data_IF_388047996917
#
_entry.id   IF_388047996917
#
_cell.length_a   1.000
_cell.length_b   1.000
_cell.length_c   1.000
_cell.angle_alpha   90.00
_cell.angle_beta   90.00
_cell.angle_gamma   90.00
#
_symmetry.space_group_name_H-M   'P 1'
#
loop_
_entity.id
_entity.type
_entity.pdbx_description
1 polymer ?
#
# COMPACT_ATOMS: atom_id res chain seq x y z
N UNK A 1 -36.26 65.68 18.55
CA UNK A 1 -34.88 64.82 18.14
C UNK A 1 -34.82 64.01 17.79
N UNK A 2 -35.07 62.74 17.00
CA UNK A 2 -35.63 61.62 16.87
C UNK A 2 -34.27 61.01 16.22
N UNK A 3 -33.52 60.32 17.08
CA UNK A 3 -32.44 59.22 16.68
C UNK A 3 -32.66 58.62 16.06
N UNK A 4 -33.02 57.94 15.05
CA UNK A 4 -33.02 56.44 14.10
C UNK A 4 -32.02 55.36 14.54
N UNK A 5 -31.51 54.20 14.92
CA UNK A 5 -30.99 53.67 15.31
C UNK A 5 -31.24 52.02 14.25
N UNK A 6 -29.99 52.28 13.44
CA UNK A 6 -29.96 51.93 11.95
C UNK A 6 -29.08 50.39 12.63
N UNK A 7 -30.02 49.67 12.50
CA UNK A 7 -29.61 48.29 13.01
C UNK A 7 -29.31 47.16 11.45
N UNK A 8 -28.06 46.97 11.30
CA UNK A 8 -26.92 46.47 10.13
C UNK A 8 -27.15 45.13 10.27
N UNK A 9 -28.31 44.15 9.92
CA UNK A 9 -28.27 42.23 10.50
C UNK A 9 -27.11 42.04 9.16
N UNK A 10 -25.67 41.86 9.72
CA UNK A 10 -24.87 40.61 8.78
C UNK A 10 -25.69 39.17 8.71
N UNK A 11 -26.10 38.98 7.68
CA UNK A 11 -26.51 37.38 7.09
C UNK A 11 -24.64 37.20 6.78
N UNK A 12 -24.41 35.83 7.27
CA UNK A 12 -23.63 34.99 7.25
C UNK A 12 -24.26 34.06 6.17
N UNK A 13 -23.57 34.07 5.51
CA UNK A 13 -23.96 32.87 4.59
C UNK A 13 -22.76 31.41 4.60
N UNK A 14 -23.41 30.87 4.94
CA UNK A 14 -22.57 29.41 4.96
C UNK A 14 -22.71 29.00 4.11
N UNK A 15 -21.68 28.46 3.23
CA UNK A 15 -21.34 27.98 2.37
C UNK A 15 -20.69 26.49 3.03
N UNK A 16 -21.85 25.48 2.47
CA UNK A 16 -21.68 24.06 2.60
C UNK A 16 -20.89 23.60 1.75
N UNK A 17 -19.44 23.24 2.09
CA UNK A 17 -18.63 22.92 1.12
C UNK A 17 -19.57 21.14 0.75
N UNK A 18 -19.25 20.41 -0.16
CA UNK A 18 -20.20 19.27 -0.77
C UNK A 18 -18.89 18.18 0.09
N UNK A 19 -19.68 17.24 0.65
CA UNK A 19 -18.78 16.22 1.44
C UNK A 19 -18.61 15.29 0.16
N UNK A 20 -17.73 15.28 -0.32
CA UNK A 20 -17.08 14.33 -1.65
C UNK A 20 -17.30 13.12 -0.47
N UNK A 21 -18.03 12.30 -0.64
CA UNK A 21 -17.73 10.65 -0.49
C UNK A 21 -16.07 10.42 -1.02
N UNK A 22 -15.51 9.53 -0.30
CA UNK A 22 -14.24 9.32 -0.86
C UNK A 22 -14.69 7.74 -1.60
N UNK A 23 -14.11 8.02 -3.05
CA UNK A 23 -14.14 6.84 -4.30
C UNK A 23 -13.46 5.63 -3.82
N UNK A 24 -14.10 4.55 -2.56
CA UNK A 24 -13.20 3.23 -2.41
C UNK A 24 -13.26 2.47 -3.13
N UNK A 25 -12.26 1.79 -4.08
CA UNK A 25 -12.12 0.63 -4.67
C UNK A 25 -11.33 -0.50 -4.23
N UNK A 26 -12.10 -1.58 -4.07
CA UNK A 26 -11.12 -2.44 -4.06
C UNK A 26 -10.17 -3.29 -5.18
N UNK A 27 -9.17 -3.22 -4.54
CA UNK A 27 -8.25 -4.14 -6.00
C UNK A 27 -8.31 -5.32 -5.76
N UNK A 28 -8.33 -6.21 -7.05
CA UNK A 28 -7.93 -7.68 -7.36
C UNK A 28 -7.15 -7.83 -8.29
N UNK A 29 -5.87 -8.40 -8.44
CA UNK A 29 -5.01 -8.84 -9.35
C UNK A 29 -6.09 -10.27 -10.32
N UNK A 30 -5.97 -9.48 -11.30
CA UNK A 30 -6.55 -10.71 -12.34
C UNK A 30 -5.68 -12.07 -11.98
N UNK A 31 -6.98 -13.01 -12.43
CA UNK A 31 -6.00 -14.43 -12.37
C UNK A 31 -6.31 -14.86 -10.83
N UNK A 32 -6.38 -14.04 -9.08
CA UNK A 32 -6.20 -14.15 -7.89
C UNK A 32 -7.59 -14.03 -7.60
N UNK A 33 -8.03 -14.47 -6.61
CA UNK A 33 -9.24 -14.60 -5.41
C UNK A 33 -8.99 -13.67 -4.68
N UNK A 34 -10.43 -12.90 -4.42
CA UNK A 34 -10.86 -11.96 -3.15
C UNK A 34 -9.70 -12.46 -2.00
N UNK A 35 -9.22 -11.61 -1.23
CA UNK A 35 -9.26 -11.81 -0.22
C UNK A 35 -10.41 -12.74 0.83
N UNK A 36 -10.62 -13.56 2.09
CA UNK A 36 -11.66 -13.85 2.28
C UNK A 36 -12.28 -13.11 3.78
N UNK A 37 -10.75 -12.57 4.63
CA UNK A 37 -10.69 -12.03 5.30
C UNK A 37 -10.35 -10.49 5.43
N UNK A 38 -9.69 -10.01 4.02
CA UNK A 38 -8.84 -8.74 4.04
C UNK A 38 -8.74 -8.53 2.39
N UNK A 39 -8.50 -6.91 2.16
CA UNK A 39 -8.85 -6.84 0.60
C UNK A 39 -7.11 -7.03 0.36
N UNK A 40 -7.14 -7.25 -0.71
CA UNK A 40 -5.28 -7.72 -1.42
C UNK A 40 -4.59 -5.94 -1.69
N UNK A 41 -5.63 -5.12 -2.01
CA UNK A 41 -5.61 -3.70 -2.28
C UNK A 41 -6.76 -2.75 -1.98
N UNK A 42 -6.60 -1.86 -1.58
CA UNK A 42 -7.57 -0.35 -1.52
C UNK A 42 -7.26 0.92 -2.14
N UNK A 43 -7.96 1.11 -3.33
CA UNK A 43 -7.17 2.04 -3.58
C UNK A 43 -8.60 3.18 -2.76
N UNK A 44 -8.21 4.61 -2.60
CA UNK A 44 -9.26 5.60 -2.18
C UNK A 44 -8.24 7.19 -2.38
N UNK A 45 -8.90 8.15 -3.10
CA UNK A 45 -8.58 9.39 -3.28
C UNK A 45 -6.97 9.65 -3.86
N UNK A 46 -6.93 8.62 -5.12
CA UNK A 46 -5.77 8.25 -4.84
C UNK A 46 -4.46 7.55 -4.43
N UNK A 47 -5.01 7.21 -3.14
CA UNK A 47 -3.39 6.14 -2.46
C UNK A 47 -3.99 4.81 -2.75
N UNK A 48 -3.29 3.92 -2.75
CA UNK A 48 -3.69 2.81 -2.96
C UNK A 48 -2.67 1.90 -1.58
N UNK A 49 -3.23 1.21 -0.80
CA UNK A 49 -2.86 0.33 0.19
C UNK A 49 -2.92 -1.06 -0.08
N UNK A 50 -2.05 -1.84 -0.53
CA UNK A 50 -1.73 -3.14 -0.39
C UNK A 50 -1.35 -3.97 0.70
N UNK A 51 -2.05 -4.79 1.23
CA UNK A 51 -1.84 -5.64 2.30
C UNK A 51 -0.54 -6.42 1.74
N UNK A 52 -0.18 -7.23 3.50
CA UNK A 52 1.04 -7.67 3.20
C UNK A 52 0.80 -9.08 2.49
N UNK A 53 1.78 -8.91 1.36
CA UNK A 53 2.27 -9.56 0.07
C UNK A 53 3.92 -10.78 0.65
N UNK A 54 3.61 -12.21 0.97
CA UNK A 54 4.36 -13.38 0.99
C UNK A 54 4.87 -13.76 -0.03
N UNK A 55 6.30 -14.40 -0.43
CA UNK A 55 6.55 -14.67 -1.46
C UNK A 55 5.74 -15.95 -2.08
N UNK A 56 4.56 -16.44 -2.05
CA UNK A 56 3.51 -17.48 -2.27
C UNK A 56 3.64 -17.25 -3.87
N UNK A 57 3.39 -18.30 -4.82
CA UNK A 57 2.82 -18.39 -6.06
C UNK A 57 1.30 -18.59 -5.99
N UNK A 58 1.30 -18.60 -7.48
CA UNK A 58 -0.72 -18.64 -7.39
C UNK A 58 -1.21 -20.12 -7.03
N UNK A 59 -0.10 -21.20 -7.16
CA UNK A 59 -0.56 -22.24 -6.22
C UNK A 59 -0.26 -22.56 -4.78
N UNK A 60 -0.13 -21.46 -4.04
CA UNK A 60 0.25 -21.18 -2.54
C UNK A 60 2.03 -21.96 -2.48
N UNK A 61 2.97 -22.05 -3.05
CA UNK A 61 3.97 -22.38 -2.77
C UNK A 61 4.53 -21.06 -2.67
N UNK A 62 6.19 -21.17 -1.81
CA UNK A 62 7.34 -20.62 -1.50
C UNK A 62 8.29 -21.28 -2.23
N UNK A 63 8.45 -19.91 -2.92
CA UNK A 63 10.13 -20.56 -3.33
C UNK A 63 11.16 -21.34 -2.12
N UNK A 64 11.92 -22.23 -2.83
CA UNK A 64 12.87 -22.65 -0.69
C UNK A 64 14.46 -21.56 -1.11
N UNK A 65 14.81 -21.19 -2.46
CA UNK A 65 15.55 -19.84 -2.25
C UNK A 65 15.29 -18.76 -1.86
N UNK A 66 15.59 -18.14 -0.72
CA UNK A 66 15.06 -16.81 -0.17
C UNK A 66 15.09 -15.67 -0.93
N UNK A 67 16.12 -15.40 -2.43
CA UNK A 67 16.01 -14.48 -3.10
C UNK A 67 15.15 -14.63 -3.96
N UNK A 68 14.39 -15.77 -4.47
CA UNK A 68 13.60 -16.17 -5.57
C UNK A 68 11.96 -16.11 -4.62
N UNK A 69 12.00 -16.22 -3.29
CA UNK A 69 10.64 -15.62 -2.13
C UNK A 69 11.11 -14.41 -2.14
N UNK A 70 12.25 -13.44 -2.46
CA UNK A 70 11.74 -12.14 -2.20
C UNK A 70 11.03 -11.78 -3.03
N UNK A 71 11.55 -12.15 -4.59
CA UNK A 71 11.32 -11.87 -6.00
C UNK A 71 9.83 -12.19 -5.82
N UNK A 72 8.98 -12.98 -5.61
CA UNK A 72 7.74 -13.42 -6.02
C UNK A 72 6.96 -12.30 -5.18
N UNK A 73 7.40 -12.04 -3.58
CA UNK A 73 6.61 -11.00 -2.95
C UNK A 73 6.21 -10.29 -3.84
N UNK A 74 7.58 -9.46 -4.53
CA UNK A 74 7.83 -8.00 -5.50
C UNK A 74 6.83 -8.17 -6.15
N UNK A 75 6.76 -8.98 -7.00
CA UNK A 75 6.02 -9.48 -8.29
C UNK A 75 4.67 -9.50 -7.93
N UNK A 76 4.09 -9.79 -6.40
CA UNK A 76 2.90 -9.91 -5.81
C UNK A 76 2.62 -8.50 -5.64
N UNK A 77 3.08 -7.40 -5.27
CA UNK A 77 2.85 -6.37 -5.08
C UNK A 77 2.79 -5.41 -6.43
N UNK A 78 3.74 -6.24 -7.50
CA UNK A 78 3.65 -5.39 -9.11
C UNK A 78 2.23 -5.96 -9.46
N UNK A 79 1.80 -7.01 -9.24
CA UNK A 79 0.30 -7.39 -9.99
C UNK A 79 -0.62 -6.62 -9.32
N UNK A 80 -1.09 -6.26 -7.80
CA UNK A 80 -1.96 -5.05 -7.18
C UNK A 80 -1.35 -4.09 -7.62
N UNK A 81 -0.21 -3.20 -7.57
CA UNK A 81 -0.08 -1.85 -8.67
C UNK A 81 -0.50 -1.80 -9.91
N UNK A 82 -0.24 -3.06 -10.63
CA UNK A 82 -0.64 -3.09 -12.22
C UNK A 82 -2.34 -2.92 -12.43
N UNK A 83 -3.07 -3.97 -11.13
CA UNK A 83 -4.96 -3.25 -11.29
C UNK A 83 -5.20 -2.35 -10.79
N UNK A 84 -4.16 -1.30 -10.37
CA UNK A 84 -4.81 -0.44 -10.03
C UNK A 84 -4.08 0.60 -10.83
N UNK A 85 -3.69 0.07 -11.83
CA UNK A 85 -3.25 1.37 -13.11
C UNK A 85 -1.75 1.92 -12.66
N UNK A 86 -1.37 1.50 -10.95
CA UNK A 86 0.12 2.07 -10.36
C UNK A 86 1.42 1.04 -10.91
N UNK A 87 2.47 2.22 -10.85
CA UNK A 87 3.73 1.10 -10.92
C UNK A 87 5.01 1.15 -9.44
N UNK A 88 5.60 0.50 -9.70
CA UNK A 88 6.27 0.75 -8.25
C UNK A 88 7.14 2.14 -8.05
N UNK A 89 7.34 3.07 -9.59
CA UNK A 89 7.55 4.43 -9.08
C UNK A 89 6.44 5.34 -8.08
N UNK A 90 5.16 4.89 -8.62
CA UNK A 90 4.23 5.42 -7.54
C UNK A 90 4.36 5.25 -5.83
N UNK A 91 5.14 4.22 -5.77
CA UNK A 91 5.43 3.97 -4.33
C UNK A 91 5.93 4.89 -3.38
N UNK A 92 5.43 5.11 -2.65
CA UNK A 92 5.58 6.18 -1.25
C UNK A 92 6.20 5.31 -0.18
N UNK A 93 5.43 4.71 0.16
CA UNK A 93 6.31 3.71 1.66
C UNK A 93 5.85 2.45 1.53
N UNK A 94 7.10 1.51 2.31
CA UNK A 94 7.38 0.30 2.31
C UNK A 94 7.82 -0.18 3.98
N UNK A 95 7.00 -1.21 3.85
CA UNK A 95 6.89 -2.03 5.73
C UNK A 95 7.88 -3.51 5.18
N UNK A 96 9.03 -4.22 5.39
CA UNK A 96 9.27 -5.55 5.55
C UNK A 96 9.43 -5.95 6.62
N UNK A 97 8.59 -7.21 6.83
CA UNK A 97 9.19 -7.71 7.81
C UNK A 97 9.57 -9.19 7.21
N UNK A 98 10.88 -9.54 8.33
CA UNK A 98 12.16 -10.71 8.24
C UNK A 98 11.67 -11.14 9.33
N UNK A 99 11.91 -12.83 8.79
CA UNK A 99 11.99 -13.40 10.12
C UNK A 99 13.47 -13.77 10.74
N UNK A 100 14.24 -13.46 10.04
CA UNK A 100 15.90 -13.53 9.93
C UNK A 100 16.59 -12.40 9.66
N UNK A 101 17.40 -11.17 10.62
CA UNK A 101 18.23 -10.21 10.07
C UNK A 101 19.08 -10.82 9.37
N UNK A 102 19.97 -11.98 9.20
CA UNK A 102 20.91 -12.61 8.20
C UNK A 102 20.56 -12.46 7.20
N UNK A 103 19.75 -12.42 6.43
CA UNK A 103 18.80 -12.58 5.18
C UNK A 103 18.69 -11.01 4.60
N UNK A 104 18.98 -10.00 5.74
CA UNK A 104 18.84 -8.61 4.89
C UNK A 104 19.63 -8.09 3.85
N UNK A 105 20.74 -8.43 3.94
CA UNK A 105 21.98 -8.15 2.60
C UNK A 105 21.23 -8.80 1.32
N UNK A 106 20.79 -9.93 1.46
CA UNK A 106 20.08 -10.69 0.21
C UNK A 106 18.95 -10.10 -0.34
N UNK A 107 17.96 -9.61 0.52
CA UNK A 107 16.85 -8.96 0.50
C UNK A 107 16.61 -7.76 -0.25
N UNK A 108 18.03 -6.64 0.43
CA UNK A 108 18.15 -5.30 -0.05
C UNK A 108 18.60 -5.27 -1.66
N UNK A 109 19.86 -6.22 -2.31
CA UNK A 109 19.73 -6.30 -3.50
C UNK A 109 18.67 -6.45 -4.38
N UNK A 110 18.28 -7.02 -3.89
CA UNK A 110 16.72 -7.31 -4.41
C UNK A 110 15.86 -6.43 -4.87
N UNK A 111 15.60 -5.79 -3.70
CA UNK A 111 14.68 -4.50 -3.01
C UNK A 111 15.10 -3.19 -4.10
N UNK A 112 16.65 -3.15 -4.02
CA UNK A 112 17.44 -1.99 -4.56
C UNK A 112 17.30 -2.32 -6.09
N UNK A 113 17.13 -3.61 -6.60
CA UNK A 113 16.91 -3.66 -8.05
C UNK A 113 15.35 -3.94 -8.83
N UNK A 114 14.46 -3.44 -7.75
CA UNK A 114 13.20 -3.34 -7.87
C UNK A 114 12.66 -2.12 -7.69
N UNK A 115 12.72 -1.38 -6.68
CA UNK A 115 12.42 0.12 -6.26
C UNK A 115 13.70 0.77 -6.79
N UNK A 116 13.68 1.51 -8.06
CA UNK A 116 14.43 2.70 -8.74
C UNK A 116 14.47 4.05 -7.76
N UNK A 117 15.96 4.98 -8.51
CA UNK A 117 15.62 6.34 -7.67
C UNK A 117 14.56 7.10 -8.02
N UNK A 118 14.04 8.38 -7.31
CA UNK A 118 14.24 7.96 -5.82
C UNK A 118 13.03 6.86 -4.89
N UNK A 119 13.92 6.22 -4.35
CA UNK A 119 13.15 5.64 -3.57
C UNK A 119 12.10 5.53 -2.57
N UNK A 120 11.07 4.68 -2.11
CA UNK A 120 10.63 4.94 -1.57
C UNK A 120 11.06 4.86 0.16
N UNK A 121 9.96 5.69 0.86
CA UNK A 121 10.26 5.29 2.58
C UNK A 121 10.36 3.97 2.98
N UNK A 122 11.14 3.38 3.90
CA UNK A 122 11.20 1.78 4.30
C UNK A 122 11.35 1.93 5.87
N UNK A 123 10.34 0.86 6.11
CA UNK A 123 10.81 0.18 7.18
C UNK A 123 10.77 -1.22 7.66
N UNK A 124 12.30 -1.67 7.71
CA UNK A 124 12.47 -3.04 7.84
C UNK A 124 12.77 -3.56 9.31
N UNK A 125 12.16 -4.18 9.58
CA UNK A 125 11.77 -5.59 11.30
C UNK A 125 11.90 -6.87 11.06
N UNK A 126 12.99 -7.28 11.87
CA UNK A 126 12.80 -8.68 12.21
C UNK A 126 11.70 -9.38 12.97
N UNK A 127 10.82 -10.12 12.65
CA UNK A 127 9.64 -10.51 13.36
C UNK A 127 9.99 -12.13 14.07
N UNK A 128 9.47 -12.71 15.12
CA UNK A 128 9.69 -13.79 15.66
C UNK A 128 9.01 -15.06 14.69
N UNK A 129 7.98 -14.69 14.19
CA UNK A 129 7.33 -15.35 12.94
C UNK A 129 6.37 -14.82 12.20
N UNK A 130 6.21 -15.13 10.54
CA UNK A 130 4.88 -14.94 9.79
C UNK A 130 3.97 -15.70 10.22
N UNK A 131 2.55 -15.55 9.74
CA UNK A 131 1.48 -16.27 10.00
C UNK A 131 1.39 -17.27 8.60
N UNK A 132 2.19 -16.96 7.98
CA UNK A 132 2.49 -18.08 6.51
C UNK A 132 3.55 -19.05 6.38
N UNK A 133 4.21 -19.82 6.50
CA UNK A 133 5.22 -20.15 6.39
C UNK A 133 6.56 -19.81 5.39
N UNK A 134 6.09 -18.36 5.15
CA UNK A 134 7.28 -17.74 4.30
C UNK A 134 8.85 -16.97 5.73
N UNK A 135 9.42 -16.61 4.68
CA UNK A 135 10.35 -15.49 5.46
C UNK A 135 10.69 -14.30 5.21
N UNK A 136 9.86 -13.71 4.36
CA UNK A 136 9.69 -12.91 4.11
C UNK A 136 8.22 -12.06 3.88
N UNK A 137 7.73 -11.02 4.57
CA UNK A 137 6.32 -10.20 4.06
C UNK A 137 6.58 -8.86 3.53
N UNK A 138 6.26 -8.42 3.03
CA UNK A 138 6.34 -6.75 2.42
C UNK A 138 4.49 -5.89 2.19
N UNK A 139 4.60 -4.86 2.99
CA UNK A 139 3.60 -4.30 2.86
C UNK A 139 3.59 -2.84 1.79
N UNK A 140 3.03 -2.18 1.02
CA UNK A 140 3.29 -0.83 0.28
C UNK A 140 1.91 -0.35 0.16
N UNK A 141 2.25 1.24 0.51
CA UNK A 141 1.52 2.34 -0.07
C UNK A 141 2.17 2.96 -1.09
N UNK A 142 0.95 3.42 -2.08
CA UNK A 142 1.38 3.97 -3.33
C UNK A 142 0.33 5.39 -3.61
N UNK A 143 0.43 6.09 -3.88
CA UNK A 143 -0.48 7.38 -4.42
C UNK A 143 0.19 7.42 -5.86
N UNK A 144 -0.90 8.18 -6.73
CA UNK A 144 -0.73 9.36 -8.01
C UNK A 144 -1.35 10.64 -7.70
#
# INVERSE_FOLDING_TARGET
>A
MHTTKLTIVVAALLVAAPAFAADLKIIVPPGTKPGGNYSQGILIDGTLYISGQAGEDAAGRIPADFGAEVKQALDNIGAVLKAAEMTPADVVSVQVYLTDAARFPQMNVIYTGYFKEPRPTRTTVVVAKLVGPGNIEITVTARK
#
